data_IF_756842795441
#
_entry.id   IF_756842795441
#
_cell.length_a   1.000
_cell.length_b   1.000
_cell.length_c   1.000
_cell.angle_alpha   90.00
_cell.angle_beta   90.00
_cell.angle_gamma   90.00
#
_symmetry.space_group_name_H-M   'P 1'
#
loop_
_entity.id
_entity.type
_entity.pdbx_description
1 polymer ?
#
# COMPACT_ATOMS: atom_id res chain seq x y z
N UNK A 1 -3.11 -9.20 -1.73
CA UNK A 1 -3.48 -9.04 -2.89
C UNK A 1 -4.60 -9.07 -3.58
N UNK A 2 -5.72 -7.87 -4.08
CA UNK A 2 -7.17 -8.06 -4.28
C UNK A 2 -7.28 -8.30 -5.67
N UNK A 3 -6.14 -8.49 -6.07
CA UNK A 3 -6.52 -8.93 -7.73
C UNK A 3 -6.20 -7.93 -8.28
N UNK A 4 -6.06 -6.84 -8.01
CA UNK A 4 -5.58 -5.08 -8.92
C UNK A 4 -4.12 -4.92 -8.30
N UNK A 5 -4.34 -4.81 -6.90
CA UNK A 5 -2.79 -4.07 -6.59
C UNK A 5 -2.58 -5.27 -5.20
N UNK A 6 -0.83 -4.89 -5.22
CA UNK A 6 -0.99 -5.63 -3.69
C UNK A 6 -0.10 -4.13 -3.26
N UNK A 7 -0.72 -4.45 -1.54
CA UNK A 7 -0.26 -3.69 -0.68
C UNK A 7 0.76 -4.58 0.65
N UNK A 8 1.60 -3.78 1.24
CA UNK A 8 2.20 -3.86 2.36
C UNK A 8 1.39 -4.34 3.48
N UNK A 9 1.10 -5.80 4.01
CA UNK A 9 0.53 -5.64 5.61
C UNK A 9 1.74 -5.55 6.54
N UNK A 10 1.59 -4.61 7.37
CA UNK A 10 2.54 -4.99 8.41
C UNK A 10 1.76 -4.95 9.69
N UNK A 11 2.55 -5.41 11.06
CA UNK A 11 2.43 -4.88 12.23
C UNK A 11 2.59 -3.51 12.66
N UNK A 12 1.60 -2.91 13.50
CA UNK A 12 1.82 -1.26 13.92
C UNK A 12 2.91 -1.05 14.40
N UNK A 13 3.67 -2.34 15.12
CA UNK A 13 4.47 -1.90 15.83
C UNK A 13 5.19 -3.30 16.04
N UNK A 14 7.05 -2.76 15.94
CA UNK A 14 7.38 -3.94 15.43
C UNK A 14 9.06 -3.25 15.23
N UNK A 15 10.12 -3.78 15.46
CA UNK A 15 11.82 -3.90 15.07
C UNK A 15 12.25 -2.25 15.01
N UNK A 16 11.33 -1.38 16.37
CA UNK A 16 11.73 -0.07 16.26
C UNK A 16 11.03 1.00 16.07
N UNK A 17 9.67 0.49 14.97
CA UNK A 17 8.73 0.96 13.67
C UNK A 17 7.44 1.54 14.54
N UNK A 18 6.88 2.68 14.43
CA UNK A 18 5.30 2.40 15.15
C UNK A 18 4.72 3.06 13.86
N UNK A 19 3.47 2.66 13.63
CA UNK A 19 2.89 2.78 12.46
C UNK A 19 1.37 4.13 13.30
N UNK A 20 0.91 3.62 14.11
CA UNK A 20 0.04 4.35 15.21
C UNK A 20 0.04 5.99 14.88
N UNK A 21 1.28 6.43 14.97
CA UNK A 21 1.32 7.92 14.90
C UNK A 21 0.95 8.05 13.37
N UNK A 22 0.93 7.46 12.00
CA UNK A 22 0.64 7.66 10.81
C UNK A 22 -0.36 7.44 10.09
N UNK A 23 -1.06 6.83 11.05
CA UNK A 23 -2.48 6.50 10.25
C UNK A 23 -3.64 7.23 11.86
N UNK A 24 -3.59 7.59 12.39
CA UNK A 24 -4.21 7.83 14.12
C UNK A 24 -5.83 8.02 13.60
N UNK A 25 -6.27 7.52 14.96
CA UNK A 25 -8.56 7.07 14.56
C UNK A 25 -9.07 8.14 14.33
N UNK A 26 -8.38 9.49 14.21
CA UNK A 26 -9.51 10.47 14.01
C UNK A 26 -9.81 10.67 12.67
N UNK A 27 -9.06 9.94 11.56
CA UNK A 27 -8.52 10.02 10.08
C UNK A 27 -9.79 8.88 10.00
N UNK A 28 -10.10 7.73 10.72
CA UNK A 28 -10.89 6.39 10.12
C UNK A 28 -12.90 7.61 10.42
N UNK A 29 -13.13 6.93 9.69
CA UNK A 29 -14.35 7.03 9.76
C UNK A 29 -15.19 6.13 11.07
N UNK A 30 -14.58 4.59 11.24
CA UNK A 30 -14.95 4.54 12.93
C UNK A 30 -13.78 4.20 13.40
N UNK A 31 -13.09 4.71 14.80
CA UNK A 31 -12.02 4.61 14.86
C UNK A 31 -12.00 3.58 16.11
N UNK A 32 -12.53 2.44 16.05
CA UNK A 32 -12.46 1.53 16.62
C UNK A 32 -11.51 0.37 16.24
N UNK A 33 -11.63 0.75 14.96
CA UNK A 33 -10.43 -0.25 13.87
C UNK A 33 -8.77 0.31 13.85
N UNK A 34 -8.80 1.13 14.75
CA UNK A 34 -7.75 1.77 14.52
C UNK A 34 -6.56 0.69 16.26
N UNK A 35 -7.52 -0.15 16.76
CA UNK A 35 -7.35 -1.04 17.69
C UNK A 35 -6.71 -2.29 17.27
N UNK A 36 -6.83 -2.48 15.94
CA UNK A 36 -6.31 -4.25 15.21
C UNK A 36 -4.85 -3.68 15.37
N UNK A 37 -3.69 -4.85 15.14
CA UNK A 37 -2.70 -4.75 15.47
C UNK A 37 -1.67 -4.66 13.95
N UNK A 38 -2.70 -4.39 13.28
CA UNK A 38 -1.59 -4.53 11.94
C UNK A 38 -2.36 -3.22 11.22
N UNK A 39 -1.50 -3.04 9.95
CA UNK A 39 -1.48 -1.85 9.02
C UNK A 39 -1.43 -2.47 7.36
N UNK A 40 -2.61 -2.32 6.24
CA UNK A 40 -2.27 -2.92 5.12
C UNK A 40 -2.00 -1.12 4.33
N UNK A 41 -0.68 -0.87 3.39
CA UNK A 41 -0.28 -0.01 3.06
C UNK A 41 0.30 0.00 1.53
N UNK A 42 -0.76 0.60 0.81
CA UNK A 42 -0.68 0.83 -0.27
C UNK A 42 -0.50 2.22 -0.85
N UNK A 43 0.23 2.81 -2.48
CA UNK A 43 0.48 3.65 -2.69
C UNK A 43 -0.44 3.55 -4.45
N UNK A 44 -0.77 4.86 -5.08
CA UNK A 44 -1.11 5.22 -6.11
C UNK A 44 -1.72 6.46 -6.38
N UNK A 45 -2.57 6.26 -7.82
CA UNK A 45 -2.63 7.60 -8.29
C UNK A 45 -4.13 7.98 -7.56
N UNK A 46 -4.49 9.32 -7.42
CA UNK A 46 -5.74 9.79 -6.89
C UNK A 46 -7.13 9.08 -7.00
N UNK A 47 -7.17 9.48 -8.73
CA UNK A 47 -8.47 9.05 -9.38
C UNK A 47 -8.48 7.68 -9.67
N UNK A 48 -7.91 6.94 -10.02
CA UNK A 48 -7.49 5.63 -10.12
C UNK A 48 -8.34 4.94 -8.93
N UNK A 49 -7.42 5.10 -7.68
CA UNK A 49 -7.91 4.99 -5.99
C UNK A 49 -9.59 5.03 -5.66
N UNK A 50 -9.96 6.85 -6.46
CA UNK A 50 -11.14 6.91 -5.99
C UNK A 50 -12.46 6.77 -6.96
N UNK A 51 -12.20 6.13 -8.29
CA UNK A 51 -12.82 5.80 -9.26
C UNK A 51 -13.07 4.00 -9.25
N UNK A 52 -11.88 3.63 -8.87
CA UNK A 52 -11.93 1.93 -9.06
C UNK A 52 -11.66 1.32 -8.11
N UNK A 53 -12.77 0.60 -7.19
CA UNK A 53 -13.08 0.08 -6.13
C UNK A 53 -12.58 -1.85 -6.51
N UNK A 54 -12.86 -1.70 -7.87
CA UNK A 54 -13.00 -3.36 -8.14
C UNK A 54 -12.86 -3.74 -9.54
N UNK A 55 -11.97 -4.77 -10.42
CA UNK A 55 -11.50 -4.91 -11.22
C UNK A 55 -12.72 -4.35 -12.74
N UNK A 56 -14.09 -5.41 -12.22
CA UNK A 56 -15.24 -5.15 -13.02
C UNK A 56 -15.42 -3.86 -13.38
N UNK A 57 -15.02 -2.47 -12.55
CA UNK A 57 -15.14 -1.20 -12.44
C UNK A 57 -14.21 -0.80 -13.05
N UNK A 58 -12.98 -1.10 -13.40
CA UNK A 58 -11.86 -0.49 -13.78
C UNK A 58 -12.51 -0.33 -15.96
N UNK A 59 -12.85 1.10 -15.42
CA UNK A 59 -13.00 1.86 -17.51
C UNK A 59 -11.51 1.87 -18.12
N UNK A 60 -11.68 1.06 -19.33
CA UNK A 60 -10.41 1.42 -19.98
C UNK A 60 -9.51 2.66 -20.45
N UNK A 61 -10.13 3.85 -19.76
CA UNK A 61 -10.28 5.25 -20.54
C UNK A 61 -9.35 5.94 -19.11
N UNK A 62 -9.59 4.89 -18.17
CA UNK A 62 -9.27 5.08 -16.19
C UNK A 62 -7.84 4.53 -16.38
N UNK A 63 -7.65 3.62 -17.08
CA UNK A 63 -6.31 3.12 -17.51
C UNK A 63 -5.21 4.01 -17.88
N UNK A 64 -6.00 4.00 -18.99
CA UNK A 64 -5.22 4.92 -20.36
C UNK A 64 -4.99 6.22 -19.60
N UNK A 65 -5.59 7.12 -18.85
CA UNK A 65 -5.35 8.12 -18.01
C UNK A 65 -3.83 7.96 -16.56
N UNK A 66 -4.67 6.97 -16.03
CA UNK A 66 -3.61 6.44 -15.18
C UNK A 66 -2.17 6.00 -15.87
N UNK A 67 -2.22 5.82 -17.59
CA UNK A 67 -1.05 5.86 -17.78
C UNK A 67 -0.15 6.09 -18.32
N UNK A 68 -0.73 7.27 -18.79
CA UNK A 68 -0.04 8.65 -18.77
C UNK A 68 0.20 9.70 -17.47
N UNK A 69 0.05 9.24 -16.61
CA UNK A 69 0.57 9.67 -15.10
C UNK A 69 -0.38 10.93 -14.86
N UNK A 70 0.50 11.00 -13.44
CA UNK A 70 -0.27 11.65 -12.84
C UNK A 70 0.75 12.03 -11.12
N UNK A 71 0.94 13.51 -10.87
CA UNK A 71 1.97 13.88 -9.41
C UNK A 71 0.73 13.43 -8.34
N UNK A 72 -0.02 13.43 -8.64
CA UNK A 72 -1.34 13.23 -7.95
C UNK A 72 -1.79 11.90 -7.54
N UNK A 73 -0.87 11.45 -6.27
CA UNK A 73 -0.98 10.33 -5.49
C UNK A 73 -1.00 10.14 -4.27
N UNK A 74 -1.82 9.33 -3.90
CA UNK A 74 -2.51 8.72 -2.41
C UNK A 74 -1.46 7.38 -1.79
N UNK A 75 -1.60 7.93 -0.76
CA UNK A 75 -1.29 6.61 0.23
C UNK A 75 -2.62 6.16 0.88
N UNK A 76 -2.49 4.51 0.67
CA UNK A 76 -3.93 4.27 1.35
C UNK A 76 -3.69 3.13 2.38
N UNK A 77 -3.98 3.53 2.95
CA UNK A 77 -4.07 2.96 4.65
C UNK A 77 -5.15 2.34 5.41
N UNK A 78 -5.16 0.87 5.43
CA UNK A 78 -6.32 0.39 6.45
C UNK A 78 -5.69 -0.44 7.54
N UNK A 79 -6.53 -0.12 8.24
CA UNK A 79 -6.38 -1.08 9.89
C UNK A 79 -7.30 -2.11 10.11
N UNK A 80 -6.16 -3.23 9.94
CA UNK A 80 -6.48 -4.59 9.85
C UNK A 80 -5.99 -5.94 10.82
N UNK A 81 -6.61 -6.91 11.11
CA UNK A 81 -6.06 -7.46 12.05
C UNK A 81 -4.79 -8.30 11.67
N UNK A 82 -4.12 -9.52 12.33
CA UNK A 82 -3.01 -10.10 11.38
C UNK A 82 -3.98 -11.09 10.41
N UNK A 83 -3.75 -11.19 9.23
CA UNK A 83 -3.73 -11.95 8.28
C UNK A 83 -4.05 -13.66 8.86
N UNK A 84 -5.49 -14.15 8.85
CA UNK A 84 -5.32 -15.67 8.99
C UNK A 84 -4.74 -16.31 8.02
N UNK A 85 -3.42 -17.62 8.68
CA UNK A 85 -2.83 -18.27 8.01
C UNK A 85 -3.56 -19.25 6.79
N UNK A 86 -2.77 -19.21 5.72
CA UNK A 86 -3.15 -19.90 4.29
C UNK A 86 -4.17 -18.79 3.97
N UNK A 87 -4.31 -17.68 4.40
CA UNK A 87 -5.14 -16.78 3.08
C UNK A 87 -4.38 -16.85 1.70
N UNK A 88 -5.23 -17.31 0.62
CA UNK A 88 -4.71 -17.77 -0.41
C UNK A 88 -4.23 -15.89 -1.37
N UNK A 89 -4.46 -14.96 -0.20
CA UNK A 89 -4.77 -13.51 -1.52
C UNK A 89 -3.32 -12.63 -0.59
N UNK A 90 -2.63 -13.76 0.37
CA UNK A 90 -1.09 -13.20 1.29
C UNK A 90 -0.09 -13.97 1.14
N UNK A 91 0.89 -13.35 1.04
CA UNK A 91 1.94 -14.13 1.06
C UNK A 91 2.67 -13.16 2.12
N UNK A 92 3.02 -14.28 2.90
CA UNK A 92 4.03 -14.23 4.04
C UNK A 92 5.76 -14.07 3.61
N UNK A 93 5.80 -12.86 4.05
CA UNK A 93 7.52 -12.95 4.25
C UNK A 93 7.91 -12.52 5.34
N UNK A 94 9.59 -13.24 6.51
CA UNK A 94 9.89 -12.79 7.42
C UNK A 94 11.29 -12.07 7.11
N UNK A 95 10.85 -10.73 7.41
CA UNK A 95 12.07 -9.70 7.25
C UNK A 95 13.43 -9.81 8.52
N UNK A 96 14.00 -9.76 8.63
CA UNK A 96 14.98 -9.00 9.27
C UNK A 96 14.77 -7.67 10.06
N UNK A 97 15.36 -7.47 11.49
CA UNK A 97 14.96 -6.57 11.65
C UNK A 97 15.21 -5.23 11.21
N UNK A 98 16.63 -4.99 10.70
CA UNK A 98 17.31 -3.71 9.22
C UNK A 98 16.27 -4.11 8.41
N UNK A 99 15.86 -5.51 7.71
CA UNK A 99 15.28 -5.19 6.43
C UNK A 99 13.62 -4.60 6.50
N UNK A 100 12.70 -4.86 7.81
CA UNK A 100 12.18 -4.23 7.61
C UNK A 100 12.01 -2.94 8.54
N UNK A 101 12.74 -2.23 8.80
CA UNK A 101 13.55 -0.79 9.14
C UNK A 101 13.39 -0.39 8.16
N UNK A 102 14.01 -0.95 7.14
CA UNK A 102 14.17 -0.25 5.66
C UNK A 102 12.95 -0.15 4.70
N UNK A 103 12.06 -1.05 5.05
CA UNK A 103 11.21 -1.43 4.17
C UNK A 103 9.67 -0.25 4.65
N UNK A 104 9.85 0.22 6.18
CA UNK A 104 9.37 1.48 7.10
C UNK A 104 9.79 2.50 6.34
N UNK A 105 11.02 2.56 6.40
CA UNK A 105 11.91 4.08 5.95
C UNK A 105 11.43 4.22 4.42
N UNK A 106 11.59 3.30 3.71
CA UNK A 106 10.69 3.93 2.20
C UNK A 106 9.09 4.32 1.85
N UNK A 107 8.36 3.23 3.04
CA UNK A 107 6.68 3.63 2.96
C UNK A 107 6.63 4.94 3.88
N UNK A 108 7.27 5.30 4.81
CA UNK A 108 7.31 6.66 5.15
C UNK A 108 7.87 8.13 4.28
N UNK A 109 8.99 7.70 3.83
CA UNK A 109 9.70 8.03 2.72
C UNK A 109 8.16 8.78 1.75
N UNK A 110 7.07 7.99 1.42
CA UNK A 110 6.26 7.97 -0.01
C UNK A 110 4.82 8.78 0.42
N UNK A 111 4.99 9.14 2.20
CA UNK A 111 4.23 10.23 2.53
C UNK A 111 4.56 11.20 1.98
N UNK A 112 3.40 12.29 1.41
CA UNK A 112 4.08 13.86 1.44
C UNK A 112 3.84 14.54 2.60
N UNK A 113 4.87 15.80 2.81
CA UNK A 113 5.41 16.16 4.43
C UNK A 113 4.01 16.91 4.92
N UNK A 114 3.21 17.66 3.87
CA UNK A 114 2.08 18.05 4.51
C UNK A 114 0.60 16.49 3.73
N UNK A 115 0.73 15.73 5.13
CA UNK A 115 -0.16 14.41 4.90
C UNK A 115 -1.51 14.76 5.55
N UNK A 116 -2.11 15.55 4.56
CA UNK A 116 -3.67 15.48 4.61
C UNK A 116 -4.20 14.04 3.89
N UNK A 117 -5.06 14.03 4.94
CA UNK A 117 -6.07 12.59 4.87
C UNK A 117 -7.55 13.03 4.06
N UNK A 118 -7.85 11.78 4.00
CA UNK A 118 -9.31 11.99 2.85
C UNK A 118 -9.75 10.52 3.80
N UNK A 119 -11.00 10.51 3.83
CA UNK A 119 -11.99 9.21 4.15
C UNK A 119 -11.62 7.65 3.22
N UNK A 120 -11.14 7.25 3.38
CA UNK A 120 -11.16 5.81 2.58
C UNK A 120 -12.65 4.86 2.47
N UNK A 121 -12.62 3.82 2.09
CA UNK A 121 -13.84 3.45 1.40
C UNK A 121 -14.39 2.88 2.66
N UNK A 122 -14.46 2.72 3.35
CA UNK A 122 -14.53 1.90 4.59
C UNK A 122 -14.55 2.33 6.02
N UNK A 123 -14.90 1.66 7.25
CA UNK A 123 -14.73 2.31 8.48
C UNK A 123 -13.05 2.37 9.10
N UNK A 124 -12.69 1.70 8.50
CA UNK A 124 -11.23 1.04 8.89
C UNK A 124 -10.13 1.46 8.36
N UNK A 125 -10.64 2.33 7.40
CA UNK A 125 -8.92 3.25 6.24
C UNK A 125 -9.59 4.31 6.12
N UNK A 126 -8.09 5.19 5.27
CA UNK A 126 -7.94 6.47 5.15
C UNK A 126 -6.95 6.87 3.77
N UNK A 127 -6.78 7.95 3.45
CA UNK A 127 -5.97 8.05 2.39
C UNK A 127 -5.10 9.31 2.79
N UNK A 128 -3.96 8.96 2.15
CA UNK A 128 -3.28 10.43 2.79
C UNK A 128 -2.17 11.16 1.00
N UNK A 129 -2.14 12.09 1.58
CA UNK A 129 -0.85 12.72 0.05
C UNK A 129 0.13 11.77 0.67
N UNK A 130 0.48 11.59 -1.17
CA UNK A 130 1.64 10.83 -1.16
C UNK A 130 2.82 11.75 -1.80
N UNK A 131 3.86 11.10 -2.11
CA UNK A 131 5.36 11.68 -3.18
C UNK A 131 5.28 10.85 -3.95
N UNK A 132 5.26 11.45 -5.26
CA UNK A 132 5.68 10.69 -6.36
C UNK A 132 4.92 10.86 -8.07
N UNK A 133 5.50 10.36 -8.73
CA UNK A 133 4.44 10.65 -10.17
C UNK A 133 4.12 9.30 -10.47
N UNK A 134 2.61 8.65 -11.20
CA UNK A 134 2.10 7.42 -11.17
C UNK A 134 2.25 7.48 -12.21
N UNK A 135 2.48 6.48 -12.89
CA UNK A 135 2.60 6.08 -14.45
C UNK A 135 2.87 4.62 -14.83
N UNK A 136 2.54 4.68 -16.48
CA UNK A 136 2.52 3.30 -16.91
C UNK A 136 3.69 1.96 -16.13
N UNK A 137 5.28 3.12 -15.94
CA UNK A 137 6.00 2.11 -15.57
C UNK A 137 6.29 1.84 -14.00
N UNK A 138 5.92 2.97 -13.47
CA UNK A 138 5.13 3.21 -11.94
C UNK A 138 4.13 2.88 -11.36
N UNK A 139 3.73 2.09 -11.34
CA UNK A 139 2.28 1.60 -10.88
C UNK A 139 2.51 1.06 -9.28
N UNK A 140 1.06 0.77 -8.84
CA UNK A 140 0.99 0.54 -7.72
C UNK A 140 1.79 -0.90 -6.96
N UNK A 141 1.85 -1.62 -7.83
CA UNK A 141 2.25 -2.84 -7.79
C UNK A 141 3.94 -2.59 -8.14
N UNK A 142 4.59 -1.52 -9.03
CA UNK A 142 5.97 -1.27 -9.06
C UNK A 142 6.14 -0.70 -7.75
N UNK A 143 5.38 0.20 -7.53
CA UNK A 143 5.67 0.69 -6.04
C UNK A 143 6.05 -0.07 -4.41
N UNK A 144 5.57 -1.22 -4.78
CA UNK A 144 5.19 -2.08 -3.29
C UNK A 144 6.81 -3.35 -3.76
N UNK A 145 7.11 -3.47 -5.75
CA UNK A 145 8.14 -4.07 -5.46
C UNK A 145 9.54 -3.13 -4.97
N UNK A 146 9.60 -2.03 -5.25
CA UNK A 146 10.59 -1.17 -4.98
C UNK A 146 10.98 -1.03 -3.43
N UNK A 147 9.44 -1.13 -2.88
CA UNK A 147 9.82 -1.27 -1.30
C UNK A 147 10.45 -2.17 -0.84
N UNK A 148 10.15 -3.41 -1.14
CA UNK A 148 10.84 -4.92 -0.73
C UNK A 148 11.86 -4.91 -1.43
N UNK A 149 12.31 -4.58 -2.56
CA UNK A 149 13.88 -4.18 -2.81
C UNK A 149 14.60 -3.71 -2.31
N UNK A 150 14.28 -2.00 -1.79
CA UNK A 150 14.40 -1.17 -0.73
C UNK A 150 15.23 -1.98 0.72
N UNK A 151 14.01 -3.05 0.66
CA UNK A 151 14.07 -3.54 2.21
C UNK A 151 15.00 -4.73 2.06
N UNK A 152 15.83 -4.72 0.86
CA UNK A 152 16.65 -6.81 0.64
C UNK A 152 16.07 -7.21 0.13
N UNK A 153 15.08 -7.28 -0.06
CA UNK A 153 14.08 -8.99 -0.62
C UNK A 153 13.97 -8.74 -1.74
N UNK A 154 14.17 -10.12 -2.28
CA UNK A 154 14.47 -10.43 -3.56
C UNK A 154 13.43 -10.17 -4.11
N UNK A 155 12.84 -9.58 -5.41
CA UNK A 155 12.03 -9.54 -6.21
C UNK A 155 12.33 -9.05 -7.76
N UNK A 156 11.49 -8.84 -8.58
CA UNK A 156 11.74 -8.58 -10.01
C UNK A 156 12.14 -6.74 -9.73
N UNK A 157 12.96 -6.71 -10.91
CA UNK A 157 13.61 -5.83 -11.32
C UNK A 157 12.59 -4.67 -11.50
N UNK A 158 11.00 -5.33 -12.16
CA UNK A 158 10.23 -4.20 -12.40
C UNK A 158 8.78 -5.12 -12.28
N UNK A 159 7.90 -4.69 -11.68
CA UNK A 159 6.64 -5.42 -11.28
C UNK A 159 5.65 -4.60 -11.50
N UNK A 160 5.46 -4.46 -12.66
CA UNK A 160 3.78 -3.48 -12.88
C UNK A 160 2.45 -4.02 -12.61
N UNK A 161 2.63 -5.84 -12.06
CA UNK A 161 1.51 -6.57 -11.95
C UNK A 161 1.63 -6.81 -10.47
N UNK A 162 0.39 -7.69 -10.51
CA UNK A 162 0.22 -8.00 -8.87
C UNK A 162 0.67 -9.09 -9.01
N UNK A 163 0.95 -10.14 -9.68
CA UNK A 163 1.28 -11.24 -10.13
C UNK A 163 3.19 -11.16 -10.60
N UNK A 164 3.65 -10.19 -11.06
CA UNK A 164 5.22 -10.08 -11.13
C UNK A 164 5.80 -10.18 -9.59
N UNK A 165 5.30 -9.55 -8.70
CA UNK A 165 4.92 -8.99 -7.26
C UNK A 165 5.08 -10.52 -6.48
N UNK A 166 3.89 -10.85 -6.71
CA UNK A 166 3.38 -12.60 -6.17
C UNK A 166 4.29 -13.78 -6.46
N UNK A 167 4.63 -13.60 -7.26
CA UNK A 167 5.40 -15.02 -7.99
C UNK A 167 6.50 -15.44 -7.16
N UNK A 168 7.03 -14.11 -6.30
CA UNK A 168 8.36 -14.34 -5.95
C UNK A 168 8.29 -15.15 -4.57
N UNK A 169 7.04 -15.56 -3.77
CA UNK A 169 6.59 -15.28 -2.32
C UNK A 169 5.42 -16.65 -2.32
N UNK A 170 5.98 -17.85 -1.48
CA UNK A 170 4.97 -19.08 -1.37
C UNK A 170 3.78 -18.71 -0.44
#
# INVERSE_FOLDING_TARGET
NNGIHVGLLMPKIAAGVDWRGWAPPRDLADPRYAALDHVAIGWGEHAFFLETPTWSAVRPGTIIAAAIGSDHTLMHVEHVAAPAPGSADVRAITLRPAEYRRLAAYVQASFAPNRRAWRGYAGYDAFYTARGHYSAIRTCNAWTGDALRYAGVKVGRWTPFPVTVMQWFD
#
